data_IF_876025113678
#
_entry.id   IF_876025113678
#
_cell.length_a   1.000
_cell.length_b   1.000
_cell.length_c   1.000
_cell.angle_alpha   90.00
_cell.angle_beta   90.00
_cell.angle_gamma   90.00
#
_symmetry.space_group_name_H-M   'P 1'
#
loop_
_entity.id
_entity.type
_entity.pdbx_description
1 polymer ?
#
# COMPACT_ATOMS: atom_id res chain seq x y z
N UNK A 1 1.15 -49.89 -13.41
CA UNK A 1 0.64 -49.84 -14.25
C UNK A 1 0.02 -47.76 -13.38
N UNK A 2 0.78 -47.31 -13.21
CA UNK A 2 0.44 -45.75 -12.61
C UNK A 2 -0.04 -44.91 -13.46
N UNK A 3 -1.13 -45.28 -14.26
CA UNK A 3 -1.92 -43.87 -15.25
C UNK A 3 -3.11 -43.67 -15.09
N UNK A 4 -3.81 -44.49 -14.42
CA UNK A 4 -4.95 -44.13 -13.78
C UNK A 4 -5.18 -43.23 -12.88
N UNK A 5 -4.42 -42.84 -12.04
CA UNK A 5 -5.09 -42.09 -11.16
C UNK A 5 -5.11 -40.56 -11.54
N UNK A 6 -4.56 -39.96 -12.05
CA UNK A 6 -4.55 -38.93 -12.78
C UNK A 6 -5.81 -38.52 -13.58
N UNK A 7 -5.93 -39.60 -14.22
CA UNK A 7 -7.10 -38.91 -15.39
C UNK A 7 -8.61 -39.26 -14.49
N UNK A 8 -9.01 -39.80 -13.08
CA UNK A 8 -9.50 -39.20 -12.47
C UNK A 8 -9.87 -38.11 -11.56
N UNK A 9 -8.66 -38.01 -12.01
CA UNK A 9 -8.13 -35.97 -10.69
C UNK A 9 -9.31 -34.84 -12.44
N UNK A 10 -8.75 -35.52 -13.42
CA UNK A 10 -8.69 -34.57 -15.12
C UNK A 10 -10.17 -34.44 -15.13
N UNK A 11 -10.51 -35.35 -14.99
CA UNK A 11 -12.16 -35.31 -15.33
C UNK A 11 -12.84 -34.90 -14.20
N UNK A 12 -12.66 -34.86 -12.85
CA UNK A 12 -13.19 -34.45 -11.71
C UNK A 12 -12.97 -32.98 -11.64
N UNK A 13 -11.62 -32.22 -12.11
CA UNK A 13 -11.26 -30.49 -12.29
C UNK A 13 -12.00 -30.57 -13.46
N UNK A 14 -12.09 -31.04 -14.66
CA UNK A 14 -13.18 -30.49 -16.04
C UNK A 14 -14.34 -30.21 -15.55
N UNK A 15 -15.26 -30.56 -14.41
CA UNK A 15 -16.14 -30.64 -13.88
C UNK A 15 -16.32 -29.58 -12.85
N UNK A 16 -15.62 -29.36 -11.92
CA UNK A 16 -15.39 -28.61 -11.05
C UNK A 16 -15.21 -27.16 -11.66
N UNK A 17 -15.70 -26.55 -12.71
CA UNK A 17 -15.24 -25.01 -13.18
C UNK A 17 -13.41 -24.52 -12.80
N UNK A 18 -13.00 -23.28 -13.88
CA UNK A 18 -11.62 -22.75 -13.29
C UNK A 18 -12.10 -22.17 -12.41
N UNK A 19 -11.01 -22.90 -11.44
CA UNK A 19 -10.99 -22.01 -9.69
C UNK A 19 -9.75 -20.29 -9.86
N UNK A 20 -10.11 -20.07 -11.21
CA UNK A 20 -9.16 -18.53 -11.39
C UNK A 20 -10.35 -17.51 -11.32
N UNK A 21 -10.12 -16.67 -10.81
CA UNK A 21 -10.95 -15.53 -10.71
C UNK A 21 -11.07 -14.40 -11.90
N UNK A 22 -11.79 -13.24 -12.42
CA UNK A 22 -11.94 -13.19 -13.77
C UNK A 22 -11.37 -11.47 -13.28
N UNK A 23 -10.44 -11.33 -12.97
CA UNK A 23 -9.37 -10.15 -13.36
C UNK A 23 -9.59 -9.65 -14.75
N UNK A 24 -9.72 -8.54 -14.65
CA UNK A 24 -9.68 -7.28 -14.11
C UNK A 24 -11.67 -6.58 -13.69
N UNK A 25 -12.62 -7.53 -13.97
CA UNK A 25 -13.57 -7.32 -14.15
C UNK A 25 -14.04 -7.46 -12.63
N UNK A 26 -13.72 -8.75 -11.88
CA UNK A 26 -13.86 -9.12 -10.47
C UNK A 26 -12.55 -9.14 -9.57
N UNK A 27 -12.38 -7.75 -9.14
CA UNK A 27 -11.26 -8.17 -7.70
C UNK A 27 -11.29 -8.76 -6.58
N UNK A 28 -10.30 -9.27 -6.57
CA UNK A 28 -10.43 -10.05 -5.11
C UNK A 28 -10.68 -9.30 -4.00
N UNK A 29 -11.58 -9.64 -2.94
CA UNK A 29 -11.17 -8.64 -1.81
C UNK A 29 -10.63 -8.97 -1.35
N UNK A 30 -10.05 -7.95 -0.49
CA UNK A 30 -8.85 -7.41 0.53
C UNK A 30 -9.60 -8.16 2.09
N UNK A 31 -8.53 -9.02 2.73
CA UNK A 31 -8.94 -9.55 4.03
C UNK A 31 -8.87 -7.96 4.77
N UNK A 32 -9.30 -8.01 6.11
CA UNK A 32 -9.34 -7.36 7.17
C UNK A 32 -7.82 -6.81 7.81
N UNK A 33 -6.95 -7.96 7.72
CA UNK A 33 -5.03 -7.06 7.99
C UNK A 33 -4.55 -7.56 7.18
N UNK A 34 -5.10 -6.99 5.87
CA UNK A 34 -4.22 -6.65 4.72
C UNK A 34 -3.38 -5.49 4.58
N UNK A 35 -1.75 -5.98 4.35
CA UNK A 35 -1.50 -4.76 4.52
C UNK A 35 -1.23 -4.38 2.88
N UNK A 36 -1.71 -2.63 2.88
CA UNK A 36 -1.68 -2.67 1.45
C UNK A 36 -1.09 -1.22 1.51
N UNK A 37 -1.20 -0.04 1.15
CA UNK A 37 -1.08 1.39 0.77
C UNK A 37 -1.11 2.08 2.05
N UNK A 38 0.36 3.12 2.07
CA UNK A 38 0.04 3.71 3.19
C UNK A 38 -0.33 5.40 2.77
N UNK A 39 -1.21 5.99 4.08
CA UNK A 39 -2.12 7.16 3.49
C UNK A 39 -1.76 7.96 5.10
N UNK A 40 -1.26 9.17 4.79
CA UNK A 40 -1.57 10.30 6.04
C UNK A 40 -2.44 10.93 6.22
N UNK A 41 -3.22 11.60 7.25
CA UNK A 41 -3.62 12.53 7.54
C UNK A 41 -2.68 13.87 7.85
N UNK A 42 -2.70 14.70 6.92
CA UNK A 42 -1.18 15.65 7.08
C UNK A 42 -1.84 16.64 8.04
N UNK A 43 -2.93 17.12 8.29
CA UNK A 43 -3.59 17.65 9.69
C UNK A 43 -2.84 17.69 10.61
N UNK A 44 -3.46 16.19 11.53
CA UNK A 44 -3.30 15.61 12.25
C UNK A 44 -1.74 15.29 12.51
N UNK A 45 -0.67 15.59 11.38
CA UNK A 45 0.68 15.24 11.28
C UNK A 45 1.82 16.29 12.11
N UNK A 46 2.10 16.23 13.15
CA UNK A 46 3.25 17.28 13.88
C UNK A 46 4.70 16.90 13.14
N UNK A 47 5.06 16.80 12.22
CA UNK A 47 6.26 16.54 11.25
C UNK A 47 7.19 15.70 12.28
N UNK A 48 7.53 14.99 13.22
CA UNK A 48 8.09 14.42 14.05
C UNK A 48 9.24 13.69 13.78
N UNK A 49 9.57 13.30 12.43
CA UNK A 49 9.94 12.41 11.71
C UNK A 49 10.66 11.14 12.10
N UNK A 50 9.81 10.41 13.15
CA UNK A 50 9.64 9.21 13.99
C UNK A 50 9.83 8.13 12.28
N UNK A 51 8.63 8.45 11.65
CA UNK A 51 8.52 7.80 10.71
C UNK A 51 9.42 7.46 9.98
N UNK A 52 10.17 8.49 9.04
CA UNK A 52 11.25 8.50 8.68
C UNK A 52 12.49 8.03 8.99
N UNK A 53 12.75 8.18 10.34
CA UNK A 53 13.87 7.50 10.84
C UNK A 53 14.06 6.06 11.07
N UNK A 54 12.55 5.55 10.98
CA UNK A 54 12.16 3.96 11.70
C UNK A 54 12.05 3.11 10.40
N UNK A 55 11.88 3.64 9.19
CA UNK A 55 12.06 3.12 7.59
C UNK A 55 12.80 2.56 7.36
N UNK A 56 12.73 1.02 7.04
CA UNK A 56 14.26 0.17 7.12
C UNK A 56 14.96 0.93 5.34
N UNK A 57 13.72 1.29 4.61
CA UNK A 57 14.12 1.70 3.42
C UNK A 57 14.44 3.33 2.77
N UNK A 58 14.45 4.01 3.57
CA UNK A 58 14.02 5.29 3.84
C UNK A 58 13.04 5.83 2.84
N UNK A 59 11.88 5.13 2.75
CA UNK A 59 10.90 6.32 1.48
C UNK A 59 10.21 7.15 1.74
N UNK A 60 10.26 7.34 2.71
CA UNK A 60 9.55 8.36 3.79
C UNK A 60 10.31 9.51 3.86
N UNK A 61 10.39 11.07 3.46
CA UNK A 61 10.96 12.21 3.79
C UNK A 61 9.87 12.85 4.73
N UNK A 62 10.62 13.71 5.59
CA UNK A 62 9.63 14.72 6.31
C UNK A 62 10.99 16.03 6.45
N UNK A 63 10.47 16.58 5.82
CA UNK A 63 10.85 18.71 6.40
C UNK A 63 9.96 19.12 6.89
N UNK A 64 10.30 19.39 8.18
CA UNK A 64 9.56 20.47 8.93
C UNK A 64 9.48 21.35 8.99
N UNK A 65 10.31 22.32 8.31
CA UNK A 65 10.52 23.59 8.02
C UNK A 65 9.55 24.33 7.04
N UNK A 66 8.89 23.06 6.13
CA UNK A 66 8.08 23.39 5.14
C UNK A 66 6.67 22.99 5.12
N UNK A 67 6.82 22.24 6.46
CA UNK A 67 5.57 20.95 6.66
C UNK A 67 5.12 20.30 5.89
N UNK A 68 6.52 19.35 5.06
CA UNK A 68 6.32 19.07 3.44
C UNK A 68 6.52 16.77 4.18
N UNK A 69 5.74 16.32 3.97
CA UNK A 69 5.54 15.03 3.62
C UNK A 69 5.88 14.35 2.61
N UNK A 70 6.71 13.61 2.34
CA UNK A 70 7.04 12.92 0.79
C UNK A 70 7.13 11.18 1.09
N UNK A 71 6.45 10.69 0.64
CA UNK A 71 6.73 9.21 0.23
C UNK A 71 7.10 8.28 -0.95
N UNK A 72 8.27 7.92 -0.80
CA UNK A 72 8.21 7.26 -2.35
C UNK A 72 7.79 5.73 -2.58
N UNK A 73 6.95 5.68 -3.06
CA UNK A 73 6.01 4.51 -3.20
C UNK A 73 6.84 3.38 -3.60
N UNK A 74 7.40 3.86 -4.77
CA UNK A 74 8.71 2.27 -5.29
C UNK A 74 9.58 1.80 -4.25
N UNK A 75 10.00 2.82 -3.04
CA UNK A 75 10.88 2.10 -2.05
C UNK A 75 10.32 1.59 -0.76
N UNK A 76 8.41 1.64 -0.74
CA UNK A 76 7.98 1.16 0.18
C UNK A 76 7.54 -0.29 0.13
N UNK A 77 8.14 -0.90 1.49
CA UNK A 77 7.71 -2.61 1.36
C UNK A 77 6.71 -2.55 2.35
N UNK A 78 5.65 -1.89 2.15
CA UNK A 78 4.28 -1.72 3.29
C UNK A 78 4.66 -2.91 3.97
N UNK A 79 5.74 -2.08 5.04
CA UNK A 79 5.85 -3.12 6.45
C UNK A 79 4.88 -2.21 7.71
N UNK A 80 4.32 -1.72 7.54
CA UNK A 80 3.25 -0.64 8.58
C UNK A 80 4.28 -0.19 10.24
N UNK A 81 4.97 -0.26 9.63
CA UNK A 81 6.26 -0.01 10.86
C UNK A 81 6.46 1.53 10.79
N UNK A 82 5.49 2.83 9.77
CA UNK A 82 5.31 3.72 9.94
C UNK A 82 4.36 4.42 10.42
N UNK A 83 3.30 3.50 10.57
CA UNK A 83 1.71 3.48 11.13
C UNK A 83 2.07 3.63 12.90
N UNK A 84 2.64 2.27 13.05
CA UNK A 84 3.06 1.78 13.97
C UNK A 84 3.92 2.64 15.13
N UNK A 85 5.08 2.98 14.63
CA UNK A 85 6.07 4.08 15.48
C UNK A 85 5.08 5.71 15.58
N UNK A 86 4.06 6.02 14.89
CA UNK A 86 3.75 7.11 14.37
C UNK A 86 2.58 7.57 15.94
N UNK A 87 2.87 8.15 17.12
CA UNK A 87 2.79 8.70 18.58
C UNK A 87 1.24 9.13 18.62
N UNK A 88 1.18 9.95 16.76
CA UNK A 88 -0.37 10.72 16.77
C UNK A 88 -1.11 9.95 15.97
N UNK A 89 -0.86 8.77 15.47
CA UNK A 89 -1.35 7.60 14.52
C UNK A 89 -2.06 8.53 13.28
N UNK A 90 -1.32 9.27 12.67
CA UNK A 90 -2.07 10.13 11.60
C UNK A 90 -1.80 9.30 10.41
N UNK A 91 -0.64 8.13 10.40
CA UNK A 91 -0.62 6.88 9.54
C UNK A 91 -1.50 6.07 9.14
N UNK A 92 -2.36 5.59 8.32
CA UNK A 92 -2.79 4.70 8.14
C UNK A 92 -2.43 3.50 6.86
N UNK A 93 -2.53 1.83 7.60
CA UNK A 93 -2.42 1.00 6.26
C UNK A 93 -3.65 0.51 5.65
N UNK A 94 -4.15 0.85 4.54
CA UNK A 94 -4.74 0.37 3.46
C UNK A 94 -5.24 -0.49 3.52
N UNK A 95 -6.19 -1.42 2.81
CA UNK A 95 -6.07 -2.99 2.60
C UNK A 95 -6.18 -2.78 1.26
N UNK A 96 -5.97 -1.91 0.86
CA UNK A 96 -5.65 -2.07 -0.85
C UNK A 96 -4.55 -1.88 -1.38
N UNK A 97 -3.82 -2.84 -2.32
CA UNK A 97 -2.61 -2.10 -3.04
C UNK A 97 -2.10 -1.26 -3.57
N UNK A 98 -1.34 -0.45 -3.87
CA UNK A 98 -1.11 0.51 -4.65
C UNK A 98 -1.22 -0.08 -6.36
N UNK A 99 -1.87 0.68 -7.28
CA UNK A 99 -2.25 0.69 -8.24
C UNK A 99 -0.54 0.71 -9.23
N UNK A 100 -0.84 0.00 -10.32
CA UNK A 100 0.85 -0.39 -10.64
C UNK A 100 0.53 1.00 -11.89
N UNK A 101 2.13 2.33 -11.70
CA UNK A 101 2.34 3.22 -12.12
C UNK A 101 3.64 3.08 -12.72
N UNK A 102 3.65 3.92 -14.06
CA UNK A 102 4.44 3.27 -15.32
C UNK A 102 5.59 4.46 -14.77
N UNK A 103 5.66 5.39 -13.61
CA UNK A 103 7.21 5.98 -13.84
C UNK A 103 6.95 6.23 -11.67
N UNK A 104 8.23 6.57 -11.83
CA UNK A 104 8.89 6.74 -10.07
C UNK A 104 7.58 8.39 -9.59
N UNK A 105 6.72 7.72 -8.90
CA UNK A 105 6.26 8.94 -8.69
C UNK A 105 6.68 8.98 -7.13
N UNK A 106 6.92 10.30 -6.48
CA UNK A 106 6.77 10.64 -5.54
C UNK A 106 5.49 10.98 -4.64
N UNK A 107 4.98 10.54 -3.92
CA UNK A 107 3.88 11.77 -3.47
C UNK A 107 4.56 12.47 -1.70
N UNK A 108 3.89 14.07 -2.63
CA UNK A 108 4.15 15.06 -1.83
C UNK A 108 2.76 15.67 -0.82
N UNK A 109 2.62 15.82 0.07
CA UNK A 109 1.19 16.38 0.73
C UNK A 109 2.10 16.93 1.86
N UNK A 110 1.30 18.51 1.72
CA UNK A 110 1.86 19.70 2.16
C UNK A 110 0.68 19.84 3.19
N UNK A 111 0.91 20.38 4.71
CA UNK A 111 -0.08 21.15 5.22
C UNK A 111 -0.05 22.55 4.99
N UNK A 112 -1.16 22.67 4.40
CA UNK A 112 -1.94 24.12 3.93
C UNK A 112 -2.04 24.83 4.78
N UNK A 113 -1.33 25.14 5.36
CA UNK A 113 -1.58 26.59 7.02
C UNK A 113 -1.86 27.74 6.35
N UNK A 114 -3.04 27.62 5.30
CA UNK A 114 -3.13 28.65 4.30
C UNK A 114 -1.98 29.20 2.86
N UNK A 115 -2.99 29.07 2.01
CA UNK A 115 -2.71 28.98 0.34
C UNK A 115 -2.69 28.14 -0.04
N UNK A 116 -3.09 27.26 -0.70
CA UNK A 116 -3.36 26.53 -2.05
C UNK A 116 -3.03 25.63 -2.17
N UNK A 117 -3.63 24.06 -2.16
CA UNK A 117 -2.89 23.28 -2.67
C UNK A 117 -2.60 23.10 -4.18
N UNK A 118 -1.57 22.43 -4.31
CA UNK A 118 -0.57 22.69 -5.60
C UNK A 118 -1.40 20.90 -6.03
N UNK A 119 -1.92 21.12 -7.15
CA UNK A 119 -3.06 20.45 -8.22
C UNK A 119 -2.05 19.27 -8.53
N UNK A 120 -2.81 18.30 -7.89
CA UNK A 120 -1.95 17.05 -8.83
C UNK A 120 -3.09 16.04 -8.86
#
# INVERSE_FOLDING_TARGET
MSYFSMSKILLKNLFHGPYTTLYPIKKKESFGRTRGRIEIEIDSCIFCGLCQRRCPTGAIKVDKANTKWSIERFQCIQCNYCSEVCPKKCLTMENQYTSPAHEKVRDERIKCTNIQSPNT
#
